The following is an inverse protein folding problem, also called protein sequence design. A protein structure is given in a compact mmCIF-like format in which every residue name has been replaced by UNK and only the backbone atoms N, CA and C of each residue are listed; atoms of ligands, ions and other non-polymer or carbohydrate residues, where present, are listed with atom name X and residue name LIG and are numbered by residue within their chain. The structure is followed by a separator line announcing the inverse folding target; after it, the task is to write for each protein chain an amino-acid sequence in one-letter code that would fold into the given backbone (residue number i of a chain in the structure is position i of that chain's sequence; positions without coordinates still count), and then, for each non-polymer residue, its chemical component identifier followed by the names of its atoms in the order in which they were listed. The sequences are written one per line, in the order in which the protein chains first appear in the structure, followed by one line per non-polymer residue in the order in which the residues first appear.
data_IF_025164732999
#
_entry.id   IF_025164732999
#
_cell.length_a   1.000
_cell.length_b   1.000
_cell.length_c   1.000
_cell.angle_alpha   90.00
_cell.angle_beta   90.00
_cell.angle_gamma   90.00
#
_symmetry.space_group_name_H-M   'P 1'
#
loop_
_entity.id
_entity.type
_entity.pdbx_description
1 polymer ?
#
# COMPACT_ATOMS: atom_id res chain seq x y z
N UNK A 1 -2.49 32.21 -54.65
CA UNK A 1 -2.09 31.43 -53.34
C UNK A 1 -3.32 31.45 -52.64
N UNK A 2 -3.37 29.92 -52.43
CA UNK A 2 -3.68 29.01 -51.25
C UNK A 2 -2.96 28.67 -50.72
N UNK A 3 -2.62 29.55 -48.95
CA UNK A 3 -2.12 28.86 -48.44
C UNK A 3 -3.70 27.87 -47.67
N UNK A 4 -2.93 26.53 -47.64
CA UNK A 4 -3.80 25.34 -46.92
C UNK A 4 -3.59 25.23 -45.51
N UNK A 5 -4.70 25.91 -45.00
CA UNK A 5 -4.64 26.19 -43.48
C UNK A 5 -4.58 24.03 -43.18
N UNK A 6 -2.92 23.99 -42.57
CA UNK A 6 -2.80 23.16 -42.53
C UNK A 6 -3.26 23.04 -40.42
N UNK A 7 -4.07 21.96 -40.20
CA UNK A 7 -4.99 21.88 -39.51
C UNK A 7 -4.06 20.99 -38.43
N UNK A 8 -3.25 21.93 -37.85
CA UNK A 8 -1.98 20.84 -36.70
C UNK A 8 -2.67 20.09 -35.67
N UNK A 9 -3.79 20.08 -35.57
CA UNK A 9 -4.51 19.11 -34.73
C UNK A 9 -4.67 17.25 -35.63
N UNK A 10 -5.03 17.68 -36.78
CA UNK A 10 -4.60 16.51 -37.49
C UNK A 10 -3.67 16.01 -37.83
N UNK A 11 -2.78 16.67 -38.39
CA UNK A 11 -1.37 16.72 -37.90
C UNK A 11 -0.13 15.76 -37.17
N UNK A 12 -0.73 16.24 -35.62
CA UNK A 12 -0.71 15.87 -34.30
C UNK A 12 -1.18 14.28 -34.21
N UNK A 13 -2.52 14.05 -34.86
CA UNK A 13 -3.25 12.87 -34.67
C UNK A 13 -2.42 12.03 -35.44
N UNK A 14 -2.21 12.40 -36.45
CA UNK A 14 -1.75 11.34 -37.61
C UNK A 14 -0.21 10.61 -36.99
N UNK A 15 0.70 12.07 -36.59
CA UNK A 15 2.16 12.02 -35.62
C UNK A 15 2.27 10.54 -34.92
N UNK A 16 1.10 10.28 -34.19
CA UNK A 16 0.74 9.44 -33.25
C UNK A 16 1.42 10.48 -31.75
N UNK A 17 1.46 11.81 -31.90
CA UNK A 17 1.97 12.52 -30.93
C UNK A 17 1.20 12.26 -28.93
N UNK A 18 -0.30 11.83 -29.09
CA UNK A 18 -1.41 12.41 -28.05
C UNK A 18 -1.05 10.13 -27.64
N UNK A 19 -0.35 9.68 -28.45
CA UNK A 19 0.10 7.89 -28.07
C UNK A 19 1.38 8.29 -27.21
N UNK A 20 1.71 8.86 -27.62
CA UNK A 20 3.57 9.32 -26.93
C UNK A 20 3.61 9.97 -26.11
N UNK A 21 2.62 11.23 -25.87
CA UNK A 21 2.69 11.79 -24.75
C UNK A 21 1.87 10.91 -23.57
N UNK A 22 0.83 10.34 -24.02
CA UNK A 22 0.16 9.36 -22.94
C UNK A 22 1.05 8.17 -22.20
N UNK A 23 1.54 7.54 -23.39
CA UNK A 23 2.89 6.61 -23.10
C UNK A 23 4.30 7.17 -22.09
N UNK A 24 5.09 8.00 -22.61
CA UNK A 24 5.79 8.85 -22.16
C UNK A 24 5.64 9.39 -20.40
N UNK A 25 4.07 9.96 -20.44
CA UNK A 25 3.72 10.59 -19.60
C UNK A 25 3.71 9.00 -18.53
N UNK A 26 2.94 8.25 -18.47
CA UNK A 26 2.16 7.36 -17.90
C UNK A 26 3.59 6.45 -17.52
N UNK A 27 4.85 6.29 -18.26
CA UNK A 27 6.57 5.76 -17.81
C UNK A 27 6.88 6.39 -16.62
N UNK A 28 7.33 7.94 -16.99
CA UNK A 28 7.61 9.05 -15.82
C UNK A 28 6.88 8.94 -14.48
N UNK A 29 5.22 8.74 -14.61
CA UNK A 29 4.73 8.76 -13.24
C UNK A 29 5.04 7.21 -12.72
N UNK A 30 4.87 5.85 -13.54
CA UNK A 30 5.07 4.91 -13.14
C UNK A 30 6.61 4.58 -12.82
N UNK A 31 7.43 5.11 -12.78
CA UNK A 31 9.24 5.55 -12.34
C UNK A 31 8.89 6.13 -11.22
N UNK A 32 8.68 7.65 -11.07
CA UNK A 32 8.71 8.51 -9.42
C UNK A 32 8.09 7.53 -8.80
N UNK A 33 6.80 7.08 -8.84
CA UNK A 33 5.82 6.09 -7.87
C UNK A 33 7.03 4.74 -7.86
N UNK A 34 7.66 4.17 -8.45
CA UNK A 34 9.00 2.85 -8.40
C UNK A 34 10.13 3.23 -7.46
N UNK A 35 10.94 5.16 -7.51
CA UNK A 35 11.27 5.55 -6.54
C UNK A 35 11.22 5.75 -5.34
N UNK A 36 10.00 6.33 -5.02
CA UNK A 36 9.06 6.51 -3.89
C UNK A 36 8.98 5.21 -3.34
N UNK A 37 8.81 3.79 -3.57
CA UNK A 37 8.57 2.83 -2.86
C UNK A 37 9.83 2.38 -2.20
N UNK A 38 10.83 2.09 -3.42
CA UNK A 38 12.24 1.91 -3.16
C UNK A 38 12.56 2.46 -1.94
N UNK A 39 12.39 3.96 -2.17
CA UNK A 39 12.73 4.44 -0.91
C UNK A 39 11.97 4.23 0.37
N UNK A 40 10.77 3.91 0.62
CA UNK A 40 9.96 3.34 1.83
C UNK A 40 10.14 2.16 2.07
N UNK A 41 10.34 0.86 0.95
CA UNK A 41 11.34 -0.73 1.16
C UNK A 41 12.61 0.09 2.09
N UNK A 42 13.18 0.77 1.78
CA UNK A 42 14.36 1.14 2.29
C UNK A 42 15.09 1.25 3.65
N UNK A 43 14.14 2.61 4.35
CA UNK A 43 13.24 2.67 5.94
C UNK A 43 12.80 1.28 6.49
N UNK A 44 11.97 0.98 5.98
CA UNK A 44 11.25 -0.04 6.44
C UNK A 44 11.93 -1.43 6.71
N UNK A 45 13.40 -1.47 6.27
CA UNK A 45 14.45 -2.63 6.29
C UNK A 45 15.14 -2.24 7.15
N UNK A 46 15.95 -0.70 7.46
CA UNK A 46 16.34 -0.38 8.63
C UNK A 46 15.82 -0.30 9.93
N UNK A 47 14.30 -0.16 9.82
CA UNK A 47 13.35 -0.10 10.86
C UNK A 47 13.02 -0.57 11.55
N UNK A 48 13.05 -1.82 11.05
CA UNK A 48 12.23 -3.45 11.47
C UNK A 48 13.59 -4.06 11.79
N UNK A 49 14.92 -3.72 11.19
CA UNK A 49 16.45 -4.41 11.27
C UNK A 49 16.33 -3.72 12.97
N UNK A 50 16.69 -2.63 13.11
CA UNK A 50 16.82 -1.87 14.05
C UNK A 50 15.75 -2.67 15.47
N UNK A 51 14.37 -1.98 15.50
CA UNK A 51 13.62 -2.57 16.14
C UNK A 51 13.45 -4.16 16.65
N UNK A 52 14.18 -4.89 15.95
CA UNK A 52 14.52 -6.36 15.91
C UNK A 52 15.68 -6.96 16.97
N UNK A 53 17.11 -5.83 16.37
CA UNK A 53 18.18 -5.92 17.34
C UNK A 53 17.45 -5.35 18.98
N UNK A 54 16.90 -3.94 19.42
CA UNK A 54 16.85 -3.89 20.03
C UNK A 54 15.81 -4.79 21.47
N UNK A 55 15.41 -5.43 20.52
CA UNK A 55 14.36 -7.00 21.21
C UNK A 55 15.39 -8.10 21.58
N UNK A 56 16.95 -8.19 21.21
CA UNK A 56 17.93 -9.06 21.86
C UNK A 56 17.57 -10.02 20.36
N UNK A 57 17.23 -9.92 19.37
CA UNK A 57 16.69 -11.05 18.45
C UNK A 57 17.65 -11.10 17.56
N UNK A 58 18.38 -11.95 16.93
CA UNK A 58 18.97 -11.87 15.20
C UNK A 58 18.12 -11.80 14.33
N UNK A 59 18.05 -10.35 13.81
CA UNK A 59 17.48 -10.49 12.60
C UNK A 59 17.68 -11.49 11.48
N UNK A 60 19.00 -12.46 11.12
CA UNK A 60 19.04 -13.34 10.41
C UNK A 60 17.94 -14.31 10.96
N UNK A 61 17.50 -14.74 11.80
CA UNK A 61 16.73 -15.86 11.90
C UNK A 61 15.56 -15.58 11.25
N UNK A 62 14.88 -14.66 11.47
CA UNK A 62 13.77 -13.83 10.69
C UNK A 62 13.12 -14.16 9.54
N UNK A 63 11.62 -15.11 9.55
CA UNK A 63 10.99 -15.39 8.55
C UNK A 63 11.34 -13.74 7.58
N UNK A 64 11.07 -13.92 6.28
CA UNK A 64 11.21 -12.76 5.06
C UNK A 64 9.13 -12.44 4.32
N UNK A 65 9.27 -13.88 4.10
CA UNK A 65 7.93 -14.29 3.80
C UNK A 65 6.88 -15.46 4.23
N UNK A 66 6.02 -15.05 4.11
CA UNK A 66 4.79 -16.37 3.75
C UNK A 66 5.07 -18.14 3.77
N UNK A 67 4.83 -18.82 3.89
CA UNK A 67 5.61 -20.18 3.35
C UNK A 67 5.60 -20.79 1.38
N UNK A 68 4.02 -20.02 1.29
CA UNK A 68 3.24 -20.05 -0.23
C UNK A 68 4.28 -19.26 -1.23
N UNK A 69 4.24 -18.46 -0.40
CA UNK A 69 5.28 -16.96 -1.48
C UNK A 69 6.77 -17.49 -1.20
N UNK A 70 7.09 -18.49 -0.23
CA UNK A 70 8.31 -18.85 -0.64
C UNK A 70 8.67 -19.75 -1.82
N UNK A 71 7.90 -20.52 -1.71
CA UNK A 71 7.75 -21.84 -2.32
C UNK A 71 7.99 -21.02 -4.04
N UNK A 72 7.13 -20.26 -4.05
CA UNK A 72 6.72 -19.37 -5.38
C UNK A 72 7.99 -18.71 -6.06
N UNK A 73 8.41 -17.82 -5.09
CA UNK A 73 9.68 -17.18 -5.19
C UNK A 73 10.82 -17.52 -5.38
N UNK A 74 11.06 -18.84 -4.74
CA UNK A 74 12.13 -19.73 -4.17
C UNK A 74 12.43 -20.58 -6.27
N UNK A 75 11.80 -21.06 -6.69
CA UNK A 75 11.80 -21.51 -8.06
C UNK A 75 12.42 -20.52 -9.21
N UNK A 76 11.83 -19.57 -8.88
CA UNK A 76 12.76 -18.26 -10.16
C UNK A 76 12.92 -17.54 -9.77
N UNK A 77 14.47 -17.14 -9.87
CA UNK A 77 15.63 -16.03 -10.29
C UNK A 77 15.34 -15.00 -9.06
N UNK A 78 15.68 -15.46 -7.56
CA UNK A 78 16.20 -14.48 -6.58
C UNK A 78 16.99 -13.17 -6.78
N UNK A 79 16.82 -12.12 -7.74
CA UNK A 79 17.89 -11.37 -8.22
C UNK A 79 18.50 -10.79 -6.65
N UNK A 80 19.67 -10.17 -6.29
CA UNK A 80 20.16 -9.74 -5.21
C UNK A 80 19.17 -8.02 -4.91
N UNK A 81 18.45 -8.28 -3.60
CA UNK A 81 17.58 -7.16 -3.60
C UNK A 81 15.99 -7.34 -3.99
N UNK A 82 15.58 -8.22 -4.38
CA UNK A 82 14.70 -8.31 -4.30
C UNK A 82 13.53 -8.47 -2.99
N UNK A 83 12.21 -7.92 -2.82
CA UNK A 83 11.55 -8.23 -1.92
C UNK A 83 9.92 -8.08 -2.30
N UNK A 84 9.53 -8.68 -3.51
CA UNK A 84 8.17 -9.53 -3.73
C UNK A 84 8.15 -10.74 -2.93
N UNK A 85 6.78 -10.34 -2.30
CA UNK A 85 6.33 -11.20 -1.18
C UNK A 85 6.85 -11.43 -0.08
N UNK A 86 7.95 -10.13 0.75
CA UNK A 86 8.57 -10.09 1.84
C UNK A 86 7.80 -9.32 2.53
N UNK A 87 7.42 -9.64 4.52
CA UNK A 87 6.53 -9.00 5.16
C UNK A 87 6.88 -7.39 4.63
N UNK A 88 5.67 -6.52 4.32
CA UNK A 88 5.85 -5.02 4.77
C UNK A 88 6.25 -4.55 6.09
N UNK A 89 6.98 -3.10 6.20
CA UNK A 89 7.30 -2.96 7.18
C UNK A 89 6.19 -1.78 7.76
N UNK A 90 6.61 -0.78 8.61
CA UNK A 90 5.56 0.16 9.00
C UNK A 90 5.37 1.25 8.26
N UNK A 91 6.50 1.87 7.61
CA UNK A 91 6.23 3.09 7.03
C UNK A 91 5.34 2.75 6.11
N UNK A 92 6.25 1.33 5.12
CA UNK A 92 4.82 1.43 4.17
C UNK A 92 2.90 0.76 3.89
N UNK A 93 2.97 0.36 5.48
CA UNK A 93 1.60 0.37 5.89
C UNK A 93 1.27 1.80 6.31
N UNK A 94 1.41 2.69 7.63
CA UNK A 94 1.39 4.11 7.55
C UNK A 94 1.23 4.61 6.03
N UNK A 95 2.41 4.86 5.16
CA UNK A 95 1.73 5.34 3.77
C UNK A 95 0.75 5.34 3.30
N UNK A 96 0.22 3.68 3.23
CA UNK A 96 -0.79 3.53 2.39
C UNK A 96 -2.40 3.62 3.47
N UNK A 97 -1.72 3.38 4.56
CA UNK A 97 -3.00 4.38 5.43
C UNK A 97 -3.71 5.85 5.42
N UNK A 98 -2.29 6.51 5.40
CA UNK A 98 -2.30 7.99 4.77
C UNK A 98 -3.29 8.33 3.95
N UNK A 99 -2.44 7.74 3.06
CA UNK A 99 -3.34 7.35 1.12
C UNK A 99 -4.74 7.09 1.28
N UNK A 100 -5.16 5.82 2.29
CA UNK A 100 -6.58 5.82 2.34
C UNK A 100 -7.41 6.33 2.77
N UNK A 101 -6.53 6.99 4.07
CA UNK A 101 -7.53 8.22 4.61
C UNK A 101 -7.63 9.24 4.11
N UNK A 102 -6.66 9.83 3.08
CA UNK A 102 -6.98 10.70 2.00
C UNK A 102 -8.11 10.20 0.93
N UNK A 103 -7.76 9.28 0.62
CA UNK A 103 -9.06 8.70 -0.53
C UNK A 103 -10.59 8.51 0.33
N UNK A 104 -10.90 8.34 1.11
CA UNK A 104 -12.19 8.08 2.20
C UNK A 104 -12.09 9.56 2.41
N UNK A 105 -11.63 10.35 2.70
CA UNK A 105 -12.16 11.71 2.91
C UNK A 105 -12.86 12.27 1.90
N UNK A 106 -11.46 12.58 0.88
CA UNK A 106 -12.11 13.18 -0.02
C UNK A 106 -13.11 12.46 -0.93
N UNK A 107 -13.52 11.25 -1.12
CA UNK A 107 -14.47 10.92 -1.94
C UNK A 107 -15.76 11.16 -1.10
N UNK A 108 -15.79 10.51 0.38
CA UNK A 108 -17.03 10.96 1.20
C UNK A 108 -17.02 12.53 0.99
N UNK A 109 -16.41 13.51 0.77
CA UNK A 109 -16.68 14.96 0.70
C UNK A 109 -17.41 15.62 -0.89
N UNK A 110 -16.66 14.68 -1.62
CA UNK A 110 -17.63 14.96 -2.82
C UNK A 110 -18.97 14.29 -2.94
N UNK A 111 -19.15 12.74 -2.07
CA UNK A 111 -20.20 12.02 -2.50
C UNK A 111 -21.31 13.21 -1.52
N UNK A 112 -20.95 13.81 -0.42
CA UNK A 112 -21.99 14.51 -0.02
C UNK A 112 -22.49 16.07 -0.59
N UNK A 113 -21.17 16.33 -1.38
CA UNK A 113 -21.28 17.50 -2.03
C UNK A 113 -21.92 17.61 -2.87
N UNK A 114 -22.06 16.24 -4.05
CA UNK A 114 -22.59 15.99 -5.37
C UNK A 114 -24.30 15.61 -4.78
N UNK A 115 -24.08 15.32 -3.39
CA UNK A 115 -25.82 14.89 -3.12
C UNK A 115 -26.57 16.35 -2.67
N UNK A 116 -25.68 16.92 -2.17
CA UNK A 116 -26.43 18.58 -1.58
C UNK A 116 -26.92 19.05 -2.81
N UNK A 117 -25.88 18.75 -4.51
CA UNK A 117 -25.57 20.04 -5.59
C UNK A 117 -26.93 19.43 -6.19
N UNK A 118 -27.22 17.85 -6.05
CA UNK A 118 -28.42 17.46 -6.61
C UNK A 118 -30.26 17.90 -6.00
N UNK A 119 -29.85 17.63 -4.21
CA UNK A 119 -31.24 18.35 -3.73
C UNK A 119 -31.36 19.71 -4.04
N UNK A 120 -30.20 20.93 -3.75
CA UNK A 120 -30.19 22.06 -4.23
C UNK A 120 -30.83 22.45 -5.56
N UNK A 121 -30.39 21.25 -6.95
CA UNK A 121 -31.61 21.56 -8.10
C UNK A 121 -32.50 21.55 -8.32
N UNK A 122 -33.36 20.21 -7.24
CA UNK A 122 -34.80 19.84 -7.15
C UNK A 122 -35.27 21.00 -5.91
N UNK A 123 -34.93 21.55 -5.23
CA UNK A 123 -35.64 22.04 -3.91
C UNK A 123 -35.80 23.71 -4.34
N UNK A 124 -34.89 24.26 -5.36
CA UNK A 124 -35.10 25.65 -5.78
C UNK A 124 -34.06 26.78 -4.78
N UNK A 125 -33.18 25.43 -4.13
CA UNK A 125 -32.00 26.38 -3.34
C UNK A 125 -32.66 26.92 -1.91
N UNK A 126 -33.89 25.78 -1.63
CA UNK A 126 -34.37 26.19 -0.16
C UNK A 126 -33.70 25.49 0.90
N UNK A 127 -32.68 24.78 0.62
CA UNK A 127 -31.67 23.61 1.57
C UNK A 127 -30.82 24.32 2.41
N UNK A 128 -30.47 24.32 3.72
CA UNK A 128 -29.36 25.00 4.51
C UNK A 128 -28.03 24.15 4.28
N UNK A 129 -26.92 24.67 3.88
CA UNK A 129 -25.45 23.92 3.67
C UNK A 129 -25.21 22.91 4.32
N UNK A 130 -25.25 21.99 3.29
CA UNK A 130 -25.24 20.68 4.37
C UNK A 130 -23.36 20.42 5.27
N UNK A 131 -22.90 21.37 5.83
CA UNK A 131 -21.61 21.85 6.48
C UNK A 131 -21.59 21.33 7.83
N UNK A 132 -22.64 20.70 8.41
CA UNK A 132 -22.21 20.19 9.49
C UNK A 132 -22.35 19.13 9.55
N UNK A 133 -21.31 18.15 9.46
CA UNK A 133 -21.31 16.52 9.75
C UNK A 133 -21.62 16.14 11.00
N UNK A 134 -21.57 16.87 12.21
CA UNK A 134 -22.42 16.24 13.66
C UNK A 134 -21.94 15.23 13.63
N UNK A 135 -22.67 14.41 14.89
CA UNK A 135 -22.32 12.65 15.42
C UNK A 135 -22.81 12.08 13.86
N UNK A 136 -23.94 12.34 13.39
CA UNK A 136 -24.52 11.59 12.59
C UNK A 136 -23.48 11.38 11.14
N UNK A 137 -23.26 12.26 10.62
CA UNK A 137 -22.10 12.38 9.90
C UNK A 137 -20.70 11.89 9.64
N UNK A 138 -19.82 11.54 11.27
CA UNK A 138 -19.39 10.73 11.47
C UNK A 138 -19.47 9.48 11.55
N UNK A 139 -20.82 8.53 11.91
CA UNK A 139 -21.22 7.68 12.04
C UNK A 139 -21.57 7.04 10.41
N UNK A 140 -21.43 8.28 9.66
CA UNK A 140 -22.24 7.40 7.79
C UNK A 140 -20.61 7.44 7.56
N UNK A 141 -19.69 8.55 7.71
CA UNK A 141 -17.71 8.31 7.58
C UNK A 141 -17.32 7.29 7.94
N UNK A 142 -17.93 6.78 9.07
CA UNK A 142 -17.54 5.60 9.36
C UNK A 142 -17.49 4.62 9.11
N UNK A 143 -18.83 3.70 8.66
CA UNK A 143 -19.73 3.04 7.80
C UNK A 143 -19.39 3.07 6.23
N UNK A 144 -18.56 4.38 5.66
CA UNK A 144 -18.19 4.77 4.43
C UNK A 144 -17.05 3.95 4.50
N UNK A 145 -15.85 4.71 5.28
CA UNK A 145 -14.55 3.77 5.22
C UNK A 145 -14.83 2.86 5.93
N UNK A 146 -15.44 1.78 6.38
CA UNK A 146 -15.53 0.58 6.42
C UNK A 146 -16.56 -0.46 5.49
N UNK A 147 -17.00 0.11 4.77
CA UNK A 147 -17.50 -0.34 3.26
C UNK A 147 -16.13 -0.65 2.11
N UNK A 148 -15.44 0.87 2.08
CA UNK A 148 -14.22 1.11 1.73
C UNK A 148 -13.16 0.21 1.81
N UNK A 149 -12.57 -0.48 3.14
CA UNK A 149 -11.49 -1.06 3.21
C UNK A 149 -12.17 -2.31 3.31
N UNK A 150 -13.44 -3.03 3.49
CA UNK A 150 -13.71 -4.35 3.96
C UNK A 150 -13.90 -4.88 2.17
N UNK A 151 -14.54 -4.07 1.38
CA UNK A 151 -14.77 -4.47 -0.27
C UNK A 151 -13.38 -4.50 -1.26
N UNK A 152 -12.68 -3.39 -0.34
CA UNK A 152 -11.13 -3.71 -1.19
C UNK A 152 -10.33 -4.65 -1.14
N UNK A 153 -10.36 -5.14 0.54
CA UNK A 153 -9.93 -6.26 1.02
C UNK A 153 -10.28 -7.88 0.28
N UNK A 154 -11.47 -7.76 0.48
CA UNK A 154 -12.49 -8.75 0.07
C UNK A 154 -12.10 -8.88 -1.84
N UNK A 155 -12.11 -7.83 -2.57
CA UNK A 155 -12.36 -7.74 -4.04
C UNK A 155 -10.84 -8.21 -4.71
N UNK A 156 -9.55 -7.47 -3.54
CA UNK A 156 -8.57 -7.29 -4.59
C UNK A 156 -7.43 -7.52 -3.77
N UNK A 157 -8.19 -8.24 -2.14
CA UNK A 157 -6.91 -8.13 -1.55
C UNK A 157 -5.89 -6.72 -1.14
N UNK A 158 -6.28 -6.01 -1.26
CA UNK A 158 -5.47 -4.40 -1.30
C UNK A 158 -6.43 -3.31 -1.26
N UNK A 159 -5.99 -2.34 -0.70
CA UNK A 159 -6.85 -0.70 -0.88
C UNK A 159 -6.21 -0.69 -2.09
N UNK A 160 -6.81 1.31 -2.49
CA UNK A 160 -6.19 1.63 -3.16
C UNK A 160 -4.54 2.39 -3.00
N UNK A 161 -4.92 3.12 -1.21
CA UNK A 161 -3.58 3.49 -0.93
C UNK A 161 -2.75 2.36 -1.09
N UNK A 162 -2.77 0.79 -0.61
CA UNK A 162 -1.78 -0.14 -0.52
C UNK A 162 -1.14 -0.72 -2.15
N UNK A 163 -2.04 -0.39 -2.87
CA UNK A 163 -1.59 -0.93 -4.34
C UNK A 163 -0.83 0.25 -4.58
N UNK A 164 -0.52 2.03 -4.13
CA UNK A 164 -0.20 2.92 -4.79
C UNK A 164 1.21 2.50 -3.80
N UNK A 165 1.03 2.13 -2.65
CA UNK A 165 2.80 1.87 -2.12
C UNK A 165 3.17 0.77 -2.51
N UNK A 166 2.33 -0.53 -3.46
CA UNK A 166 2.97 -1.81 -3.49
C UNK A 166 3.24 -2.49 -2.40
N UNK A 167 1.83 -2.79 -1.79
CA UNK A 167 1.79 -3.52 -0.42
C UNK A 167 0.32 -4.78 -1.04
N UNK A 168 0.09 -5.56 -0.51
CA UNK A 168 -1.13 -6.36 -0.54
C UNK A 168 -1.45 -7.01 0.90
N UNK A 169 -2.34 -7.68 1.27
CA UNK A 169 -2.60 -8.54 2.14
C UNK A 169 -3.13 -9.63 1.54
N UNK A 170 -2.39 -10.68 2.28
CA UNK A 170 -2.82 -12.42 2.07
C UNK A 170 -2.78 -12.98 3.14
N UNK A 171 -3.27 -14.23 3.47
CA UNK A 171 -2.89 -15.15 4.49
C UNK A 171 -1.78 -15.55 5.07
N UNK A 172 -2.09 -16.33 6.19
CA UNK A 172 -0.22 -16.79 6.28
C UNK A 172 0.57 -17.66 5.65
N UNK A 173 -0.78 -18.50 4.62
CA UNK A 173 0.00 -19.35 3.43
C UNK A 173 0.47 -18.37 2.16
N UNK A 174 0.18 -17.21 2.36
CA UNK A 174 0.72 -16.50 1.02
C UNK A 174 -1.05 -16.53 0.11
N UNK A 175 -1.71 -17.25 0.47
CA UNK A 175 -3.11 -16.89 -0.24
C UNK A 175 -4.17 -15.73 -0.18
N UNK A 176 -4.91 -15.27 -1.23
CA UNK A 176 -5.78 -13.96 -1.12
C UNK A 176 -6.94 -14.29 -0.02
N UNK A 177 -6.92 -13.18 0.83
CA UNK A 177 -8.28 -13.33 1.89
C UNK A 177 -9.43 -13.66 1.99
N UNK A 178 -9.75 -14.58 2.20
CA UNK A 178 -11.46 -14.91 2.62
C UNK A 178 -12.00 -13.30 2.72
N UNK A 179 -13.16 -13.35 2.50
CA UNK A 179 -14.66 -12.07 2.76
C UNK A 179 -14.47 -12.12 4.34
N UNK A 180 -14.57 -13.38 4.95
CA UNK A 180 -14.61 -13.24 6.62
C UNK A 180 -13.31 -12.67 7.66
N UNK A 181 -12.37 -13.09 6.58
CA UNK A 181 -10.89 -12.59 6.88
C UNK A 181 -10.79 -10.93 6.58
N UNK A 182 -11.10 -10.87 5.81
CA UNK A 182 -11.44 -9.54 5.84
C UNK A 182 -12.49 -8.67 6.44
N UNK A 183 -13.50 -9.00 6.86
CA UNK A 183 -14.58 -8.34 7.37
C UNK A 183 -13.76 -8.41 8.73
N UNK A 184 -13.24 -9.36 9.73
CA UNK A 184 -12.54 -9.51 10.74
C UNK A 184 -11.41 -8.65 10.63
N UNK A 185 -10.42 -8.54 10.07
CA UNK A 185 -9.38 -7.73 9.82
C UNK A 185 -10.18 -5.97 10.44
N UNK A 186 -10.86 -5.75 9.20
CA UNK A 186 -11.55 -3.96 8.94
C UNK A 186 -12.45 -4.26 10.11
N UNK A 187 -13.48 -4.89 11.39
CA UNK A 187 -13.92 -4.18 12.31
C UNK A 187 -12.70 -4.72 13.39
N UNK A 188 -11.50 -5.35 13.26
CA UNK A 188 -11.07 -4.98 14.78
C UNK A 188 -9.57 -4.06 14.35
N UNK A 189 -9.64 -3.94 13.29
CA UNK A 189 -8.65 -2.41 13.08
C UNK A 189 -8.62 -0.74 13.91
N UNK A 190 -10.23 -0.46 13.97
CA UNK A 190 -10.26 0.58 15.24
C UNK A 190 -9.89 0.16 16.17
N UNK A 191 -9.49 -0.62 16.52
CA UNK A 191 -9.27 -0.96 18.50
C UNK A 191 -8.13 -1.31 18.43
N UNK A 192 -6.91 -1.46 17.06
CA UNK A 192 -5.87 -1.00 17.34
C UNK A 192 -5.21 0.22 17.56
N UNK A 193 -5.76 1.46 17.22
CA UNK A 193 -5.56 2.97 17.53
C UNK A 193 -6.51 2.76 18.92
N UNK A 194 -7.50 2.38 19.83
CA UNK A 194 -7.87 2.49 21.04
C UNK A 194 -7.04 2.52 22.10
N UNK A 195 -6.32 1.28 21.72
CA UNK A 195 -5.50 0.77 22.81
C UNK A 195 -4.09 1.74 22.50
N UNK A 196 -4.00 2.94 22.83
CA UNK A 196 -3.05 3.92 21.97
C UNK A 196 -2.35 3.53 21.63
N UNK A 197 -2.72 2.54 20.15
CA UNK A 197 -1.51 2.59 18.94
C UNK A 197 -0.89 1.17 19.78
N UNK A 198 -0.95 0.52 20.42
CA UNK A 198 -0.42 -0.45 21.12
C UNK A 198 -0.80 -1.56 19.75
N UNK A 199 -1.92 -1.66 19.12
CA UNK A 199 -2.31 -2.62 18.31
C UNK A 199 -1.46 -2.72 17.00
N UNK A 200 -0.36 -1.56 17.43
CA UNK A 200 0.81 -1.73 16.43
C UNK A 200 2.06 -2.47 16.64
N UNK A 201 2.18 -2.20 17.51
CA UNK A 201 3.41 -2.80 18.00
C UNK A 201 3.53 -4.62 17.52
N UNK A 202 3.08 -5.11 17.31
CA UNK A 202 3.15 -5.91 16.62
C UNK A 202 3.92 -6.05 15.40
N UNK A 203 4.10 -5.21 14.91
CA UNK A 203 5.23 -4.73 13.38
C UNK A 203 6.43 -4.83 13.84
N UNK A 204 6.68 -4.46 15.21
CA UNK A 204 8.08 -4.40 15.36
C UNK A 204 8.74 -5.58 16.44
N UNK A 205 7.88 -6.34 17.17
CA UNK A 205 8.11 -7.22 18.10
C UNK A 205 7.45 -8.85 17.29
N UNK A 206 6.55 -8.68 16.46
CA UNK A 206 6.23 -9.77 15.71
C UNK A 206 7.35 -10.16 14.55
N UNK A 207 7.84 -11.86 14.44
CA UNK A 207 8.55 -12.03 13.24
C UNK A 207 7.48 -12.09 12.20
N UNK A 208 6.83 -12.21 11.47
CA UNK A 208 5.96 -12.12 10.89
C UNK A 208 5.06 -10.37 10.33
N UNK A 209 5.62 -9.71 11.46
CA UNK A 209 5.40 -8.58 11.33
C UNK A 209 3.63 -7.75 11.38
N UNK A 210 3.13 -8.75 12.16
CA UNK A 210 1.53 -8.80 12.30
C UNK A 210 0.89 -7.65 13.36
N UNK A 211 0.08 -6.46 13.20
CA UNK A 211 -0.39 -6.16 14.10
C UNK A 211 -1.44 -7.00 14.71
N UNK A 212 -2.12 -6.14 15.86
CA UNK A 212 -3.38 -6.91 16.55
C UNK A 212 -4.46 -7.62 15.32
N UNK A 213 -5.41 -6.33 14.23
CA UNK A 213 -6.08 -6.56 13.93
C UNK A 213 -5.92 -7.68 12.23
N UNK A 214 -4.00 -7.93 12.33
CA UNK A 214 -3.90 -8.95 11.46
C UNK A 214 -3.89 -10.41 12.04
N UNK A 215 -3.09 -10.41 13.11
CA UNK A 215 -3.28 -11.33 14.12
C UNK A 215 -4.81 -12.14 14.25
N UNK A 216 -6.03 -10.94 14.60
CA UNK A 216 -6.81 -11.45 14.84
C UNK A 216 -7.81 -11.99 13.51
N UNK A 217 -7.38 -11.83 12.32
CA UNK A 217 -8.08 -12.24 10.95
C UNK A 217 -6.83 -13.25 10.49
N UNK A 218 -6.05 -13.71 11.05
CA UNK A 218 -4.94 -14.34 9.91
C UNK A 218 -4.37 -14.23 9.10
N UNK A 219 -4.19 -12.88 8.84
CA UNK A 219 -4.01 -11.97 7.65
C UNK A 219 -1.86 -11.33 8.06
N UNK A 220 -1.49 -11.26 6.32
CA UNK A 220 -0.19 -10.80 6.88
C UNK A 220 0.03 -10.00 5.70
N UNK A 221 1.24 -8.86 5.46
CA UNK A 221 0.94 -7.51 4.52
C UNK A 221 2.20 -8.15 3.86
N UNK A 222 2.07 -8.30 2.64
CA UNK A 222 3.17 -8.38 1.94
C UNK A 222 3.71 -7.09 0.53
N UNK A 223 4.44 -7.05 0.59
CA UNK A 223 5.70 -6.31 -0.76
C UNK A 223 4.85 -7.19 -2.12
N UNK A 224 4.06 -6.19 -2.82
CA UNK A 224 3.58 -6.76 -4.15
C UNK A 224 3.45 -5.20 -5.31
N UNK A 225 4.27 -5.35 -6.04
CA UNK A 225 4.18 -4.45 -6.90
C UNK A 225 3.78 -4.88 -8.70
N UNK A 226 2.74 -5.68 -8.46
CA UNK A 226 2.13 -6.42 -9.41
C UNK A 226 3.53 -6.94 -10.39
N UNK A 227 2.94 -6.79 -11.61
CA UNK A 227 4.11 -7.06 -12.60
C UNK A 227 5.57 -6.92 -12.92
N UNK A 228 5.98 -5.87 -11.99
CA UNK A 228 7.05 -5.26 -11.48
C UNK A 228 7.73 -5.71 -10.39
N UNK A 229 9.01 -6.11 -10.28
CA UNK A 229 9.39 -6.64 -9.47
C UNK A 229 10.34 -5.67 -8.25
N UNK A 230 9.65 -5.70 -7.53
CA UNK A 230 9.93 -5.22 -6.03
C UNK A 230 11.46 -5.77 -5.15
N UNK A 231 12.13 -4.23 -5.37
CA UNK A 231 13.74 -4.13 -5.41
C UNK A 231 13.72 -3.31 -4.24
N UNK A 232 15.24 -3.20 -3.00
CA UNK A 232 15.90 -2.77 -2.66
C UNK A 232 16.33 -1.55 -3.14
N UNK A 233 16.82 -0.36 -3.24
CA UNK A 233 18.04 0.43 -3.59
C UNK A 233 19.52 -0.13 -3.76
N UNK A 234 19.86 -0.32 -4.67
CA UNK A 234 21.03 -1.48 -4.92
C UNK A 234 22.04 -0.47 -3.98
N UNK A 235 22.58 0.79 -3.07
CA UNK A 235 23.31 0.66 -2.47
C UNK A 235 23.29 0.02 -1.42
N UNK A 236 21.76 0.14 -0.56
CA UNK A 236 21.69 -0.81 0.62
C UNK A 236 21.66 -2.21 0.53
N UNK A 237 21.28 -2.38 -0.98
CA UNK A 237 21.65 -4.40 -1.21
C UNK A 237 22.93 -4.40 -0.60
N UNK A 238 24.06 -3.42 -0.98
CA UNK A 238 25.25 -4.19 -1.56
C UNK A 238 26.04 -3.56 0.39
N UNK A 239 25.13 -2.68 1.20
CA UNK A 239 25.32 -2.67 2.55
C UNK A 239 25.19 -3.97 3.38
N UNK A 240 23.72 -4.25 2.85
CA UNK A 240 23.03 -5.55 3.76
C UNK A 240 24.02 -6.92 3.36
N UNK A 241 24.67 -7.40 2.07
CA UNK A 241 25.14 -8.40 1.92
C UNK A 241 26.61 -7.83 2.00
N UNK A 242 27.61 -7.31 1.99
CA UNK A 242 28.63 -6.69 2.71
C UNK A 242 28.61 -6.67 4.42
N UNK A 243 27.82 -6.81 5.18
CA UNK A 243 27.51 -7.47 6.44
C UNK A 243 26.99 -8.51 6.99
N UNK A 244 26.32 -9.14 5.78
CA UNK A 244 26.08 -10.65 6.08
C UNK A 244 27.54 -11.60 5.72
N UNK A 245 28.30 -11.45 5.10
CA UNK A 245 29.25 -11.87 4.64
C UNK A 245 30.54 -11.69 6.02
N UNK A 246 30.73 -10.37 6.21
CA UNK A 246 31.12 -9.98 7.98
C UNK A 246 30.92 -10.82 8.80
N UNK A 247 29.51 -11.20 8.94
CA UNK A 247 29.17 -11.70 10.29
C UNK A 247 29.49 -13.08 9.82
N UNK A 248 29.71 -13.87 8.68
CA UNK A 248 29.52 -15.13 8.25
C UNK A 248 31.32 -15.39 8.52
N UNK A 249 32.32 -14.54 8.53
CA UNK A 249 33.17 -15.02 8.66
C UNK A 249 33.82 -14.97 10.38
N UNK A 250 33.16 -14.31 11.19
CA UNK A 250 33.12 -13.99 12.37
C UNK A 250 32.39 -15.54 12.91
N UNK A 251 31.65 -15.88 12.95
CA UNK A 251 31.09 -17.21 13.08
C UNK A 251 31.71 -18.63 12.36
N UNK A 252 32.92 -17.94 11.72
CA UNK A 252 33.75 -19.53 11.25
C UNK A 252 34.93 -19.53 11.70
N UNK A 253 35.41 -18.51 12.70
CA UNK A 253 36.80 -18.59 13.26
C UNK A 253 36.58 -18.71 15.05
#
# INVERSE_FOLDING_TARGET
AIVAKVDVKEVAERAGIPDIVRESTGELAGSAVDVLRRQIVAIDAIASGTAYRLTGRDPATRPTSPSGLEEETGAGRKGRGQVTGHYAGPLSRLSAFLIDTAIVWFSFLLTIAGIAFIVDVFSRGETPPATDLGPIGLAVLAVWAFLYMWASLTIAGRTLGMGIVGIRVVDRQGEPLSARQSLIRTVVFPFSFLIFGLGFLGIFISPERRTMHDAAAGSVVVYDWGDRTAEMPAPLTRWVSRRAEELATIDSE
#
